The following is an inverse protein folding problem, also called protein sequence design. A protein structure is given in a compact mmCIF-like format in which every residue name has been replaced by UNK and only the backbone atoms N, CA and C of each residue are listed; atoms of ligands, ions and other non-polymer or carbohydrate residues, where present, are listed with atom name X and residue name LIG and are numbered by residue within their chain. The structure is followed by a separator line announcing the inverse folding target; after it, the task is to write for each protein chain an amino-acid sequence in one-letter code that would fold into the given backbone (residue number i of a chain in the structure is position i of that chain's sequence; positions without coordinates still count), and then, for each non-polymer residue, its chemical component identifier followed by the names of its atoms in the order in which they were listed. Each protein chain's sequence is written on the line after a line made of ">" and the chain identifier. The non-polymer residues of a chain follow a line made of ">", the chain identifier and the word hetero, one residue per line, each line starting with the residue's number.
data_IF_943038004664
#
_entry.id   IF_943038004664
#
_cell.length_a   1.000
_cell.length_b   1.000
_cell.length_c   1.000
_cell.angle_alpha   90.00
_cell.angle_beta   90.00
_cell.angle_gamma   90.00
#
_symmetry.space_group_name_H-M   'P 1'
#
loop_
_entity.id
_entity.type
_entity.pdbx_description
1 polymer ?
#
# COMPACT_ATOMS: atom_id res chain seq x y z
N UNK A 1 12.38 18.67 8.74
CA UNK A 1 11.51 17.75 7.61
C UNK A 1 9.90 17.84 7.52
N UNK A 2 9.57 17.17 6.13
CA UNK A 2 7.60 17.47 6.16
C UNK A 2 7.08 16.01 6.99
N UNK A 3 6.63 15.99 7.85
CA UNK A 3 6.10 14.70 8.39
C UNK A 3 5.38 13.92 7.61
N UNK A 4 4.75 14.17 6.38
CA UNK A 4 4.00 13.95 5.17
C UNK A 4 5.37 12.57 4.54
N UNK A 5 6.44 13.61 4.72
CA UNK A 5 7.69 12.49 3.85
C UNK A 5 8.08 11.43 4.89
N UNK A 6 7.91 11.64 6.20
CA UNK A 6 8.13 10.22 7.26
C UNK A 6 7.13 9.63 6.73
N UNK A 7 5.79 9.99 6.98
CA UNK A 7 4.60 8.89 7.22
C UNK A 7 4.58 8.16 5.51
N UNK A 8 5.32 9.05 4.31
CA UNK A 8 5.29 7.96 3.29
C UNK A 8 6.87 7.00 3.26
N UNK A 9 7.87 7.37 3.98
CA UNK A 9 8.68 6.33 4.01
C UNK A 9 8.32 5.24 4.98
N UNK A 10 8.01 5.80 5.87
CA UNK A 10 7.36 4.22 6.89
C UNK A 10 6.24 3.32 6.53
N UNK A 11 5.12 3.97 5.83
CA UNK A 11 4.66 3.04 4.94
C UNK A 11 5.09 1.98 4.03
N UNK A 12 5.49 2.86 2.93
CA UNK A 12 6.95 1.76 2.10
C UNK A 12 7.86 0.83 2.58
N UNK A 13 8.06 1.81 4.08
CA UNK A 13 9.24 0.65 4.24
C UNK A 13 8.07 -1.07 5.29
N UNK A 14 7.33 -0.44 5.73
CA UNK A 14 6.43 -1.15 6.41
C UNK A 14 5.85 -1.91 5.69
N UNK A 15 5.29 -1.69 3.72
CA UNK A 15 4.78 -2.56 2.93
C UNK A 15 6.36 -3.59 2.71
N UNK A 16 7.33 -3.02 1.95
CA UNK A 16 8.15 -4.10 1.89
C UNK A 16 8.39 -5.18 2.66
N UNK A 17 8.41 -4.99 4.11
CA UNK A 17 9.14 -5.80 5.36
C UNK A 17 7.68 -6.65 5.34
N UNK A 18 6.23 -6.29 5.27
CA UNK A 18 5.65 -7.31 5.44
C UNK A 18 4.74 -7.74 4.35
N UNK A 19 4.75 -7.67 3.19
CA UNK A 19 4.50 -7.94 1.87
C UNK A 19 5.71 -8.69 0.71
N UNK A 20 5.33 -9.86 0.21
CA UNK A 20 6.36 -10.01 -0.53
C UNK A 20 5.92 -9.36 -2.17
N UNK A 21 6.40 -8.21 -2.37
CA UNK A 21 6.08 -7.17 -3.21
C UNK A 21 7.49 -6.96 -4.05
N UNK A 22 7.48 -6.65 -5.09
CA UNK A 22 8.37 -5.89 -6.44
C UNK A 22 8.55 -4.55 -5.87
N UNK A 23 7.52 -3.65 -5.85
CA UNK A 23 6.66 -2.01 -6.03
C UNK A 23 6.12 -1.65 -4.84
N UNK A 24 6.10 -0.56 -4.25
CA UNK A 24 5.05 -0.13 -3.59
C UNK A 24 4.87 1.94 -3.75
N UNK A 25 4.00 1.97 -4.19
CA UNK A 25 3.59 3.76 -4.88
C UNK A 25 2.89 3.92 -3.74
N UNK A 26 3.08 5.11 -2.59
CA UNK A 26 2.01 6.09 -2.10
C UNK A 26 1.05 6.78 -2.75
N UNK A 27 0.17 6.86 -3.42
CA UNK A 27 -0.55 7.05 -4.18
C UNK A 27 -1.57 8.15 -3.36
N UNK A 28 -1.38 8.36 -2.47
CA UNK A 28 -3.13 9.04 -1.79
C UNK A 28 -2.68 8.96 -0.04
N UNK A 29 -2.20 10.34 0.46
CA UNK A 29 -2.08 10.77 1.75
C UNK A 29 -2.98 11.87 2.33
N UNK A 30 -3.87 11.33 3.35
CA UNK A 30 -4.79 12.20 4.08
C UNK A 30 -4.64 11.73 5.61
N UNK A 31 -4.85 13.37 5.95
CA UNK A 31 -4.36 13.43 7.24
C UNK A 31 -6.04 13.69 7.80
N UNK A 32 -6.68 13.14 8.59
CA UNK A 32 -7.87 12.88 9.45
C UNK A 32 -7.55 13.44 10.85
N UNK A 33 -7.39 14.29 11.43
CA UNK A 33 -7.36 14.53 12.96
C UNK A 33 -5.74 14.08 13.07
N UNK A 34 -5.61 13.68 13.74
CA UNK A 34 -4.31 12.91 14.56
C UNK A 34 -3.70 11.85 13.65
N UNK A 35 -4.97 11.00 12.77
CA UNK A 35 -4.66 9.56 11.88
C UNK A 35 -4.58 10.40 10.24
N UNK A 36 -3.16 9.92 9.96
CA UNK A 36 -2.85 9.20 8.89
C UNK A 36 -3.56 8.22 7.70
N UNK A 37 -4.09 8.51 6.72
CA UNK A 37 -4.96 7.69 6.02
C UNK A 37 -3.85 7.70 4.55
N UNK A 38 -3.25 6.22 4.44
CA UNK A 38 -2.86 6.26 3.10
C UNK A 38 -3.04 5.02 2.36
N UNK A 39 -3.12 5.26 1.39
CA UNK A 39 -3.40 4.25 0.17
C UNK A 39 -2.06 4.08 -0.69
N UNK A 40 -1.43 3.22 -0.87
CA UNK A 40 0.09 2.19 -1.55
C UNK A 40 -0.71 1.35 -2.70
N UNK A 41 -0.22 1.39 -3.86
CA UNK A 41 -0.17 0.64 -4.84
C UNK A 41 1.24 -0.70 -4.84
N UNK A 42 0.61 -1.34 -4.45
CA UNK A 42 1.92 -2.40 -4.55
C UNK A 42 1.54 -3.59 -5.47
N UNK A 43 3.31 -3.87 -5.92
CA UNK A 43 2.91 -5.22 -7.20
C UNK A 43 3.76 -6.14 -6.84
N UNK A 44 3.01 -7.09 -6.68
CA UNK A 44 3.02 -8.14 -6.00
C UNK A 44 2.91 -9.61 -7.09
N UNK A 45 3.20 -10.85 -6.55
CA UNK A 45 3.14 -12.27 -7.18
C UNK A 45 1.29 -12.16 -7.21
N UNK A 46 0.84 -12.87 -8.44
CA UNK A 46 -0.43 -13.57 -8.30
C UNK A 46 -0.38 -14.88 -7.66
N UNK A 47 -0.93 -14.31 -6.33
CA UNK A 47 -0.61 -15.57 -5.47
C UNK A 47 -1.14 -16.92 -5.70
N UNK A 48 -3.06 -16.76 -6.55
CA UNK A 48 -3.01 -17.98 -7.11
C UNK A 48 -2.45 -18.75 -8.25
N UNK A 49 -1.80 -17.80 -9.49
CA UNK A 49 -1.30 -18.39 -10.19
C UNK A 49 0.32 -19.06 -9.36
N UNK A 50 0.50 -18.48 -8.14
CA UNK A 50 1.94 -18.81 -7.70
C UNK A 50 1.14 -20.52 -6.69
N UNK A 51 0.09 -20.49 -6.48
CA UNK A 51 -0.34 -21.71 -5.53
C UNK A 51 -0.40 -22.59 -6.77
N UNK A 52 -0.47 -22.52 -7.82
CA UNK A 52 -0.76 -23.69 -8.76
C UNK A 52 0.53 -23.99 -9.38
N UNK A 53 1.37 -23.30 -9.15
CA UNK A 53 2.77 -23.46 -10.36
C UNK A 53 2.85 -23.12 -11.30
N UNK A 54 1.93 -21.97 -11.79
CA UNK A 54 1.76 -21.07 -12.76
C UNK A 54 2.73 -20.41 -13.34
N UNK A 55 3.38 -20.12 -14.81
CA UNK A 55 3.97 -18.44 -14.53
C UNK A 55 3.65 -17.29 -13.93
N UNK A 56 4.21 -17.29 -12.86
CA UNK A 56 4.34 -15.82 -12.26
C UNK A 56 3.60 -14.56 -13.73
N UNK A 57 2.25 -13.81 -12.89
CA UNK A 57 2.55 -12.72 -13.16
C UNK A 57 2.19 -11.90 -12.38
N UNK A 58 2.71 -10.40 -12.28
CA UNK A 58 2.39 -9.03 -11.34
C UNK A 58 1.73 -8.95 -11.33
N UNK A 59 0.92 -8.34 -10.38
CA UNK A 59 -0.73 -8.14 -9.83
C UNK A 59 -0.83 -7.09 -9.24
N UNK A 60 -1.53 -5.87 -10.23
CA UNK A 60 -1.59 -4.30 -9.18
C UNK A 60 -2.49 -4.46 -7.83
N UNK A 61 -2.58 -4.62 -7.24
CA UNK A 61 -2.77 -4.27 -5.44
C UNK A 61 -3.05 -3.08 -4.70
N UNK A 62 -4.08 -2.74 -4.12
CA UNK A 62 -4.08 -1.03 -2.95
C UNK A 62 -3.87 -1.65 -1.69
N UNK A 63 -3.51 -1.19 -0.82
CA UNK A 63 -3.29 -1.37 0.98
C UNK A 63 -4.04 0.12 1.11
N UNK A 64 -4.33 0.14 2.32
CA UNK A 64 -4.94 1.08 3.37
C UNK A 64 -4.45 0.66 4.37
N UNK A 65 -3.68 2.31 4.78
CA UNK A 65 -2.43 1.28 5.90
C UNK A 65 -2.72 3.34 6.56
N UNK A 66 -2.94 2.78 8.11
CA UNK A 66 -3.36 4.12 8.82
C UNK A 66 -1.92 4.27 10.09
N UNK A 67 -1.48 5.57 10.39
CA UNK A 67 -0.84 5.85 10.99
C UNK A 67 -1.19 6.79 11.88
N UNK A 68 -0.40 6.67 13.10
CA UNK A 68 -0.92 7.80 14.09
C UNK A 68 0.14 8.63 14.42
N UNK A 69 0.04 10.17 15.31
CA UNK A 69 0.57 10.69 15.31
C UNK A 69 2.48 10.44 15.89
N UNK A 70 2.82 9.52 16.58
CA UNK A 70 4.11 9.08 16.70
C UNK A 70 4.64 8.08 15.51
N UNK A 71 3.88 8.27 14.60
CA UNK A 71 4.61 6.79 13.46
C UNK A 71 4.27 5.85 13.35
N UNK A 72 3.27 5.30 14.47
CA UNK A 72 2.82 3.80 14.42
C UNK A 72 1.68 3.29 13.60
N UNK A 73 2.67 2.39 12.92
CA UNK A 73 1.12 1.56 12.17
C UNK A 73 0.22 0.64 13.21
N UNK A 74 -1.37 1.57 13.08
CA UNK A 74 -2.12 1.32 13.58
C UNK A 74 -3.61 0.43 13.07
N UNK A 75 -3.12 0.11 11.55
CA UNK A 75 -3.29 -0.88 11.17
C UNK A 75 -3.61 -0.64 9.51
N UNK A 76 -3.60 -2.02 8.59
CA UNK A 76 -3.59 -1.92 7.69
C UNK A 76 -4.40 -3.27 7.09
N UNK A 77 -4.91 -3.08 5.68
CA UNK A 77 -5.73 -3.81 5.27
C UNK A 77 -5.46 -3.48 3.16
N UNK A 78 -5.88 -4.91 2.79
CA UNK A 78 -5.89 -5.02 1.37
C UNK A 78 -7.05 -4.43 1.29
N UNK A 79 -7.16 -3.31 -0.29
CA UNK A 79 -9.05 -2.95 -0.81
C UNK A 79 -8.47 -3.74 -1.83
N UNK A 80 -10.56 -4.24 -1.63
CA UNK A 80 -11.00 -4.97 -2.99
C UNK A 80 -10.78 -4.03 -4.50
N UNK A 81 -10.68 -2.65 -4.65
CA UNK A 81 -10.41 -1.79 -5.59
C UNK A 81 -10.50 -0.49 -4.54
N UNK A 82 -9.13 0.55 -5.59
CA UNK A 82 -9.12 2.02 -5.20
C UNK A 82 -9.81 2.56 -6.48
N UNK A 83 -10.86 3.37 -6.20
CA UNK A 83 -11.99 4.26 -7.35
C UNK A 83 -11.13 5.58 -7.27
N UNK A 84 -10.39 5.72 -8.91
CA UNK A 84 -9.71 6.85 -9.22
C UNK A 84 -8.62 6.22 -9.85
N UNK A 85 -8.21 5.40 -10.36
CA UNK A 85 -7.29 4.92 -10.97
C UNK A 85 -7.62 4.24 -11.92
N UNK A 86 -9.28 3.42 -12.51
CA UNK A 86 -10.20 3.14 -13.80
C UNK A 86 -10.45 4.02 -14.55
N UNK A 87 -10.03 5.24 -14.74
CA UNK A 87 -10.91 6.69 -15.57
C UNK A 87 -9.63 6.83 -16.98
N UNK A 88 -8.83 5.74 -17.00
CA UNK A 88 -8.34 6.01 -17.86
C UNK A 88 -8.81 4.26 -19.29
N UNK A 89 -9.44 4.87 -19.60
CA UNK A 89 -9.56 3.44 -20.74
C UNK A 89 -10.13 4.66 -22.03
#
# INVERSE_FOLDING_TARGET
>A
MSKIIEVKKTVVKFLKENINCYDVTVIKIEKINEIWKIVAEVYEDDSFLKSMKLPPKQVRLFYSVMIDENLEITSFERLNSFEGVDNAS
#
